data_IF_808544375167
#
_entry.id   IF_808544375167
#
_cell.length_a   1.000
_cell.length_b   1.000
_cell.length_c   1.000
_cell.angle_alpha   90.00
_cell.angle_beta   90.00
_cell.angle_gamma   90.00
#
_symmetry.space_group_name_H-M   'P 1'
#
loop_
_entity.id
_entity.type
_entity.pdbx_description
1 polymer ?
#
# COMPACT_ATOMS: atom_id res chain seq x y z
N UNK A 1 -21.54 19.46 -47.99
CA UNK A 1 -21.17 20.00 -46.07
C UNK A 1 -21.99 19.22 -45.06
N UNK A 2 -23.11 19.15 -45.12
CA UNK A 2 -24.10 18.47 -44.05
C UNK A 2 -23.67 16.92 -43.93
N UNK A 3 -23.10 16.28 -45.08
CA UNK A 3 -23.31 15.13 -44.84
C UNK A 3 -21.86 14.70 -43.66
N UNK A 4 -20.79 15.25 -44.46
CA UNK A 4 -19.75 15.07 -43.52
C UNK A 4 -19.68 15.61 -42.10
N UNK A 5 -20.75 16.48 -41.72
CA UNK A 5 -20.73 16.87 -40.37
C UNK A 5 -21.51 15.99 -40.10
N UNK A 6 -22.67 14.81 -40.57
CA UNK A 6 -23.78 13.96 -39.97
C UNK A 6 -22.59 12.41 -39.96
N UNK A 7 -21.47 12.47 -40.61
CA UNK A 7 -21.04 11.53 -40.47
C UNK A 7 -19.86 11.59 -39.48
N UNK A 8 -19.27 12.72 -38.97
CA UNK A 8 -18.13 12.98 -37.92
C UNK A 8 -19.14 13.08 -36.85
N UNK A 9 -20.47 13.50 -36.44
CA UNK A 9 -21.36 13.01 -35.62
C UNK A 9 -21.82 11.30 -35.23
N UNK A 10 -21.54 11.02 -36.58
CA UNK A 10 -21.71 9.53 -36.23
C UNK A 10 -20.59 8.64 -34.90
N UNK A 11 -19.33 9.30 -35.60
CA UNK A 11 -18.15 8.59 -35.49
C UNK A 11 -17.58 9.27 -33.74
N UNK A 12 -17.81 10.58 -33.81
CA UNK A 12 -17.95 11.17 -31.92
C UNK A 12 -18.89 10.41 -31.45
N UNK A 13 -19.99 10.23 -31.62
CA UNK A 13 -20.96 9.02 -31.16
C UNK A 13 -20.82 7.93 -30.76
N UNK A 14 -20.21 7.11 -31.48
CA UNK A 14 -19.25 5.94 -31.52
C UNK A 14 -18.26 5.74 -30.45
N UNK A 15 -17.56 6.67 -30.42
CA UNK A 15 -16.19 6.86 -29.68
C UNK A 15 -16.80 6.99 -28.24
N UNK A 16 -17.41 7.99 -28.27
CA UNK A 16 -17.94 8.27 -26.47
C UNK A 16 -18.96 7.10 -26.33
N UNK A 17 -19.82 6.46 -26.92
CA UNK A 17 -20.22 5.15 -26.11
C UNK A 17 -19.01 4.25 -25.85
N UNK A 18 -18.35 3.73 -26.80
CA UNK A 18 -16.77 2.79 -26.35
C UNK A 18 -16.45 3.67 -24.95
N UNK A 19 -16.13 4.91 -24.28
CA UNK A 19 -15.51 5.40 -23.16
C UNK A 19 -16.42 5.13 -22.36
N UNK A 20 -17.79 5.47 -22.66
CA UNK A 20 -18.56 4.87 -21.35
C UNK A 20 -18.49 3.61 -20.90
N UNK A 21 -18.64 2.67 -22.13
CA UNK A 21 -18.59 1.21 -21.43
C UNK A 21 -17.22 1.16 -20.71
N UNK A 22 -16.13 1.30 -21.55
CA UNK A 22 -14.75 1.40 -20.82
C UNK A 22 -14.45 1.51 -19.48
N UNK A 23 -15.42 2.97 -19.69
CA UNK A 23 -14.95 3.92 -18.31
C UNK A 23 -16.00 2.88 -16.79
N UNK A 24 -17.63 2.55 -17.52
CA UNK A 24 -18.11 1.56 -16.62
C UNK A 24 -17.73 0.47 -16.30
N UNK A 25 -16.66 -0.53 -16.99
CA UNK A 25 -15.95 -1.25 -16.61
C UNK A 25 -14.79 -1.58 -15.33
N UNK A 26 -14.19 -0.13 -16.20
CA UNK A 26 -13.05 0.35 -14.99
C UNK A 26 -13.45 0.47 -13.77
N UNK A 27 -14.12 1.16 -13.29
CA UNK A 27 -15.35 1.79 -12.16
C UNK A 27 -15.63 0.20 -11.69
N UNK A 28 -16.49 -0.47 -12.70
CA UNK A 28 -16.82 -1.70 -11.92
C UNK A 28 -15.67 -3.01 -10.94
N UNK A 29 -14.56 -2.84 -11.79
CA UNK A 29 -13.37 -3.76 -11.25
C UNK A 29 -12.46 -2.96 -10.24
N UNK A 30 -12.74 -1.53 -10.54
CA UNK A 30 -12.24 -0.47 -9.25
C UNK A 30 -12.86 -0.90 -7.88
N UNK A 31 -14.27 -1.34 -8.37
CA UNK A 31 -15.27 -1.33 -6.72
C UNK A 31 -15.38 -2.99 -6.20
N UNK A 32 -15.04 -3.61 -7.31
CA UNK A 32 -14.38 -4.75 -6.38
C UNK A 32 -13.42 -5.67 -6.13
N UNK A 33 -12.54 -4.76 -6.66
CA UNK A 33 -11.16 -4.73 -5.70
C UNK A 33 -11.19 -4.14 -4.73
N UNK A 34 -11.79 -2.97 -4.03
CA UNK A 34 -11.92 -2.22 -2.89
C UNK A 34 -12.82 -3.64 -2.28
N UNK A 35 -13.60 -4.25 -2.30
CA UNK A 35 -15.11 -5.25 -1.81
C UNK A 35 -13.99 -6.35 -1.38
N UNK A 36 -13.20 -7.27 -1.80
CA UNK A 36 -12.33 -8.12 -1.59
C UNK A 36 -11.42 -7.56 -1.01
N UNK A 37 -10.57 -6.07 -1.08
CA UNK A 37 -9.69 -5.76 0.26
C UNK A 37 -10.50 -5.25 1.45
N UNK A 38 -11.60 -4.86 1.34
CA UNK A 38 -12.75 -4.46 3.45
C UNK A 38 -12.25 -5.81 3.11
N UNK A 39 -13.10 -7.49 2.70
CA UNK A 39 -13.41 -8.48 3.04
C UNK A 39 -11.90 -9.11 3.73
N UNK A 40 -11.43 -9.24 3.25
CA UNK A 40 -9.52 -9.88 3.75
C UNK A 40 -9.19 -8.91 4.78
N UNK A 41 -9.02 -7.45 4.93
CA UNK A 41 -8.88 -7.04 6.13
C UNK A 41 -9.78 -6.85 7.11
N UNK A 42 -10.67 -7.20 7.12
CA UNK A 42 -11.89 -7.24 8.25
C UNK A 42 -11.34 -8.58 8.73
N UNK A 43 -10.58 -10.01 7.51
CA UNK A 43 -11.04 -11.20 8.69
C UNK A 43 -9.40 -11.46 9.15
N UNK A 44 -8.55 -10.28 8.06
CA UNK A 44 -7.01 -10.30 9.31
C UNK A 44 -6.58 -9.54 10.22
N UNK A 45 -7.51 -8.41 10.62
CA UNK A 45 -7.94 -7.59 11.44
C UNK A 45 -6.54 -6.69 11.66
N UNK A 46 -5.97 -6.24 10.61
CA UNK A 46 -4.41 -5.98 10.51
C UNK A 46 -5.08 -4.17 10.97
N UNK A 47 -4.65 -3.50 11.81
CA UNK A 47 -5.21 -2.16 12.57
C UNK A 47 -3.95 -1.60 12.24
N UNK A 48 -3.68 -0.44 11.95
CA UNK A 48 -2.47 0.61 11.99
C UNK A 48 -2.73 1.41 13.19
N UNK A 49 -1.58 1.71 14.05
CA UNK A 49 -1.39 1.91 15.58
C UNK A 49 -1.15 3.37 15.26
N UNK A 50 -2.12 4.13 16.12
CA UNK A 50 -2.24 5.53 16.13
C UNK A 50 -2.13 6.30 17.90
N UNK A 51 -1.25 7.35 18.09
CA UNK A 51 -1.42 8.03 19.12
C UNK A 51 -2.83 8.81 19.64
N UNK A 52 -2.99 9.03 20.44
CA UNK A 52 -4.10 10.05 20.96
C UNK A 52 -4.29 11.48 20.52
N UNK A 53 -3.73 11.76 19.67
CA UNK A 53 -3.49 12.83 18.39
C UNK A 53 -3.78 12.38 17.18
N UNK A 54 -3.71 11.35 17.30
CA UNK A 54 -4.21 10.84 15.71
C UNK A 54 -3.05 10.89 14.62
N UNK A 55 -1.85 10.62 15.21
CA UNK A 55 -0.50 10.98 14.81
C UNK A 55 0.12 8.87 14.68
N UNK A 56 0.67 8.41 13.33
CA UNK A 56 0.83 6.69 12.92
C UNK A 56 2.23 6.88 14.35
N UNK A 57 1.71 5.53 14.77
CA UNK A 57 3.30 4.76 15.52
C UNK A 57 3.58 3.91 15.01
N UNK A 58 5.02 3.44 15.29
CA UNK A 58 5.59 2.12 15.42
C UNK A 58 5.77 1.79 16.20
N UNK A 59 5.71 0.89 16.74
CA UNK A 59 6.15 0.29 18.33
C UNK A 59 5.84 1.39 19.42
N UNK A 60 5.09 2.05 19.43
CA UNK A 60 4.24 2.73 20.08
C UNK A 60 4.78 4.25 20.56
N UNK A 61 5.60 4.77 19.44
CA UNK A 61 6.36 5.89 18.96
C UNK A 61 5.94 6.50 17.55
N UNK A 62 5.92 7.57 17.90
CA UNK A 62 5.49 8.71 16.65
C UNK A 62 6.84 8.27 15.59
N UNK A 63 8.21 8.48 16.33
CA UNK A 63 9.75 8.27 16.21
C UNK A 63 9.59 7.67 15.03
N UNK A 64 8.68 6.36 15.39
CA UNK A 64 9.32 5.37 15.26
C UNK A 64 8.45 5.09 13.49
N UNK A 65 7.61 5.27 13.27
CA UNK A 65 6.43 5.66 12.49
C UNK A 65 7.42 6.45 11.01
N UNK A 66 8.20 7.75 11.44
CA UNK A 66 8.61 8.76 10.63
C UNK A 66 9.35 7.88 9.36
N UNK A 67 10.20 6.82 10.14
CA UNK A 67 11.21 6.42 8.81
C UNK A 67 10.50 5.78 8.24
N UNK A 68 9.74 4.59 8.04
CA UNK A 68 8.64 3.89 8.00
C UNK A 68 7.94 4.80 6.61
N UNK A 69 7.80 6.01 7.38
CA UNK A 69 7.02 6.76 6.47
C UNK A 69 7.73 7.52 5.00
N UNK A 70 8.54 7.68 5.54
CA UNK A 70 9.89 8.49 4.66
C UNK A 70 10.09 6.87 3.35
N UNK A 71 10.74 5.67 3.90
CA UNK A 71 10.53 4.82 3.13
C UNK A 71 9.62 4.52 2.18
N UNK A 72 8.28 4.71 2.42
CA UNK A 72 6.87 4.76 1.49
C UNK A 72 7.50 5.78 0.64
N UNK A 73 7.23 7.08 1.08
CA UNK A 73 7.63 8.63 0.02
C UNK A 73 8.49 8.79 -0.41
N UNK A 74 9.21 8.48 -0.47
CA UNK A 74 10.61 9.21 -0.15
C UNK A 74 11.62 8.05 -1.31
N UNK A 75 11.80 7.15 -0.56
CA UNK A 75 12.38 5.64 -1.40
C UNK A 75 11.56 5.23 -2.46
N UNK A 76 10.55 4.87 -1.60
CA UNK A 76 9.69 4.01 -2.88
C UNK A 76 8.87 4.93 -4.16
N UNK A 77 8.76 6.40 -3.64
CA UNK A 77 7.93 7.47 -4.12
C UNK A 77 6.39 7.47 -4.14
N UNK A 78 5.79 6.61 -3.67
CA UNK A 78 3.93 6.12 -2.72
C UNK A 78 3.19 7.46 -2.99
N UNK A 79 2.43 7.45 -3.87
CA UNK A 79 1.56 8.97 -3.40
C UNK A 79 0.83 8.87 -2.50
N UNK A 80 0.99 9.04 -0.84
CA UNK A 80 0.02 8.97 0.06
C UNK A 80 -1.00 9.46 -0.33
N UNK A 81 -1.90 8.97 -0.02
CA UNK A 81 -3.20 9.78 0.12
C UNK A 81 -4.19 10.18 2.05
N UNK A 82 -3.24 11.02 2.52
CA UNK A 82 -3.49 11.41 3.91
C UNK A 82 -4.75 11.06 4.16
N UNK A 83 -6.33 11.18 3.96
CA UNK A 83 -7.44 11.09 3.75
C UNK A 83 -7.50 9.79 4.00
N UNK A 84 -7.11 8.84 3.70
CA UNK A 84 -7.02 7.64 3.69
C UNK A 84 -6.39 6.89 5.28
N UNK A 85 -5.57 7.63 5.89
CA UNK A 85 -4.94 7.57 7.11
C UNK A 85 -5.55 8.26 8.30
N UNK A 86 -6.89 7.02 8.63
CA UNK A 86 -7.95 7.82 9.90
C UNK A 86 -7.65 6.90 11.06
N UNK A 87 -7.64 7.69 12.14
CA UNK A 87 -7.58 7.29 13.40
C UNK A 87 -8.72 6.72 13.90
N UNK A 88 -9.95 7.13 13.22
CA UNK A 88 -10.76 6.60 13.88
C UNK A 88 -11.70 5.42 13.16
N UNK A 89 -11.01 5.01 11.94
CA UNK A 89 -11.01 3.74 11.33
C UNK A 89 -9.96 3.26 10.97
N UNK A 90 -8.75 2.44 11.80
CA UNK A 90 -7.59 2.17 11.45
C UNK A 90 -7.61 0.76 10.58
N UNK A 91 -8.49 0.25 9.94
CA UNK A 91 -8.36 -1.04 9.16
C UNK A 91 -7.42 -0.76 8.08
N UNK A 92 -6.71 -1.29 7.79
CA UNK A 92 -6.04 -1.35 6.91
C UNK A 92 -6.99 -2.03 5.56
N UNK A 93 -7.58 -1.45 4.98
CA UNK A 93 -8.69 -1.54 4.03
C UNK A 93 -8.27 -0.56 2.82
N UNK A 94 -7.64 0.34 2.83
CA UNK A 94 -7.23 1.75 1.34
C UNK A 94 -6.27 1.19 1.04
N UNK A 95 -5.78 2.19 -0.28
CA UNK A 95 -4.40 1.55 -1.14
C UNK A 95 -3.34 2.59 0.31
N UNK A 96 -3.13 3.67 0.64
CA UNK A 96 -1.99 4.37 1.58
C UNK A 96 -1.88 3.45 2.91
N UNK A 97 -3.23 2.97 3.71
CA UNK A 97 -2.97 2.27 4.66
C UNK A 97 -2.43 0.90 3.87
N UNK A 98 -2.51 -0.39 2.84
CA UNK A 98 -1.79 -1.26 2.82
C UNK A 98 -0.66 -0.99 2.21
N UNK A 99 -0.20 -0.21 1.57
CA UNK A 99 1.17 0.33 1.38
C UNK A 99 2.45 0.97 2.58
N UNK A 100 1.71 1.61 3.56
CA UNK A 100 2.21 2.00 4.87
C UNK A 100 2.55 0.92 5.50
N UNK A 101 1.61 -0.67 5.83
CA UNK A 101 1.74 -1.71 6.74
C UNK A 101 2.90 -2.81 5.43
N UNK A 102 2.81 -2.36 3.96
CA UNK A 102 3.95 -3.25 3.34
C UNK A 102 5.74 -2.46 3.94
N UNK A 103 5.74 -1.22 3.75
CA UNK A 103 6.59 -0.32 4.06
C UNK A 103 7.08 -0.74 5.47
N UNK A 104 6.07 -1.16 6.48
CA UNK A 104 6.29 -1.35 7.77
C UNK A 104 6.90 -2.41 8.03
N UNK A 105 6.17 -3.81 7.22
CA UNK A 105 6.80 -5.16 7.34
C UNK A 105 8.36 -4.49 6.66
N UNK A 106 8.54 -4.07 5.49
CA UNK A 106 9.62 -4.05 4.61
C UNK A 106 10.55 -3.41 5.49
N UNK A 107 10.68 -2.30 6.36
CA UNK A 107 11.60 -1.69 7.02
C UNK A 107 12.13 -2.43 8.20
N UNK A 108 10.93 -3.20 8.67
CA UNK A 108 11.31 -3.97 10.27
C UNK A 108 12.12 -5.01 9.84
N UNK A 109 11.83 -5.71 8.17
CA UNK A 109 13.15 -6.87 8.09
C UNK A 109 13.85 -5.98 7.72
N UNK A 110 14.48 -4.79 7.18
CA UNK A 110 15.76 -4.55 6.07
C UNK A 110 16.19 -4.10 7.32
N UNK A 111 16.01 -3.71 8.93
CA UNK A 111 16.85 -3.01 9.51
C UNK A 111 16.39 -4.11 11.00
N UNK A 112 16.01 -5.04 11.11
CA UNK A 112 15.79 -6.49 11.80
C UNK A 112 17.47 -6.97 11.97
N UNK A 113 17.88 -6.84 13.47
CA UNK A 113 19.36 -7.65 14.22
C UNK A 113 18.19 -9.09 14.42
N UNK A 114 19.40 -9.98 14.33
CA UNK A 114 18.42 -11.31 14.93
C UNK A 114 19.95 -12.20 15.87
N UNK A 115 19.58 -12.81 16.81
CA UNK A 115 20.84 -13.26 17.38
C UNK A 115 20.70 -14.51 16.35
N UNK A 116 22.43 -15.13 16.11
CA UNK A 116 22.30 -16.19 15.73
C UNK A 116 23.14 -17.43 16.73
N UNK A 117 22.43 -18.23 17.18
CA UNK A 117 23.50 -19.16 18.13
C UNK A 117 23.79 -20.72 17.49
N UNK A 118 25.48 -20.92 17.46
CA UNK A 118 26.03 -21.58 16.70
C UNK A 118 25.96 -22.94 18.01
N UNK A 119 25.30 -24.18 17.18
CA UNK A 119 25.22 -24.87 18.04
C UNK A 119 26.67 -26.27 18.23
N UNK A 120 27.60 -25.31 17.30
CA UNK A 120 28.92 -26.45 17.52
C UNK A 120 29.94 -25.14 17.03
N UNK A 121 31.22 -25.00 17.39
CA UNK A 121 32.23 -24.25 16.37
C UNK A 121 32.88 -24.24 15.27
N UNK A 122 32.34 -23.37 14.18
CA UNK A 122 32.59 -23.36 13.06
C UNK A 122 33.67 -22.91 11.76
N UNK A 123 33.92 -23.36 11.64
CA UNK A 123 35.63 -22.32 10.60
C UNK A 123 34.66 -21.68 9.66
N UNK A 124 34.58 -20.54 9.29
CA UNK A 124 34.22 -19.76 8.15
C UNK A 124 34.77 -18.81 7.64
N UNK A 125 35.53 -18.71 5.93
CA UNK A 125 36.39 -17.82 5.44
C UNK A 125 37.51 -17.85 6.18
N UNK A 126 38.04 -18.86 6.86
CA UNK A 126 39.39 -18.94 7.93
C UNK A 126 39.20 -18.11 8.85
N UNK A 127 37.79 -17.75 9.55
CA UNK A 127 38.06 -17.25 10.89
C UNK A 127 37.27 -18.45 11.84
N UNK A 128 37.44 -18.84 12.89
CA UNK A 128 36.63 -19.74 14.21
C UNK A 128 35.89 -18.87 14.72
N UNK A 129 34.61 -19.34 14.76
CA UNK A 129 33.45 -18.85 15.55
C UNK A 129 33.29 -19.49 16.66
N UNK A 130 33.45 -19.68 17.72
CA UNK A 130 33.18 -20.91 18.98
C UNK A 130 32.15 -20.27 19.58
N UNK A 131 31.37 -21.55 20.16
CA UNK A 131 30.02 -21.47 20.36
C UNK A 131 30.28 -20.55 21.97
#
# INVERSE_FOLDING_TARGET
>A
MTARLRALGIVLGIIGFVFVIGGGYAFFKVQEGTTSLNKFSEAQGVTLSYNDQGQLTDRGTVEGAQPIMALLTDDWGYPVVASELNPNDPLVNTASEYMYQMATVAYHTLHSTQTVVLPETVEYNGEVFEV
#
